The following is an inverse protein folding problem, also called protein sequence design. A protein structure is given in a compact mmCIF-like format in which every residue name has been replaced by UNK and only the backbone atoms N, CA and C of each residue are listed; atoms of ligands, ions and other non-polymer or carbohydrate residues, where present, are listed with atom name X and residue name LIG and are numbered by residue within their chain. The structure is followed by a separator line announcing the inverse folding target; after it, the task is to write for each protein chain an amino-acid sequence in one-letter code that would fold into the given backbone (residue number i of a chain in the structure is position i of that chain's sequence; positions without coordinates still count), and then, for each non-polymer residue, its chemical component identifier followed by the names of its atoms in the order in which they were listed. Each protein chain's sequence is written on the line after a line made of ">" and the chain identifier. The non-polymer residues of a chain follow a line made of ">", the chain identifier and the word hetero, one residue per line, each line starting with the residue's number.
data_IF_814513445744
#
_entry.id   IF_814513445744
#
_cell.length_a   1.000
_cell.length_b   1.000
_cell.length_c   1.000
_cell.angle_alpha   90.00
_cell.angle_beta   90.00
_cell.angle_gamma   90.00
#
_symmetry.space_group_name_H-M   'P 1'
#
loop_
_entity.id
_entity.type
_entity.pdbx_description
1 polymer ?
#
# COMPACT_ATOMS: atom_id res chain seq x y z
N UNK A 1 16.06 -2.44 17.17
CA UNK A 1 14.75 -2.28 16.60
C UNK A 1 14.49 -1.30 17.48
N UNK A 2 13.60 -0.20 17.24
CA UNK A 2 13.25 0.75 17.81
C UNK A 2 11.61 0.25 18.79
N UNK A 3 12.13 0.79 20.45
CA UNK A 3 10.81 0.26 21.17
C UNK A 3 9.42 0.84 20.69
N UNK A 4 8.74 -0.31 20.88
CA UNK A 4 7.27 -0.42 20.02
C UNK A 4 6.52 0.22 21.43
N UNK A 5 5.85 1.24 21.81
CA UNK A 5 5.32 1.66 23.45
C UNK A 5 3.88 0.89 22.96
N UNK A 6 3.71 0.25 24.51
CA UNK A 6 3.01 -1.21 24.69
C UNK A 6 1.16 -0.07 24.50
N UNK A 7 0.35 -1.23 23.76
CA UNK A 7 -0.93 -0.86 23.96
C UNK A 7 -1.58 -0.30 24.74
N UNK A 8 -2.54 1.21 24.83
CA UNK A 8 -3.75 1.54 24.95
C UNK A 8 -4.82 1.09 23.95
N UNK A 9 -5.69 0.73 24.40
CA UNK A 9 -7.42 0.30 23.55
C UNK A 9 -7.88 1.96 22.82
N UNK A 10 -7.74 1.57 21.52
CA UNK A 10 -8.41 2.61 20.96
C UNK A 10 -9.03 3.17 20.98
N UNK A 11 -9.14 4.79 21.22
CA UNK A 11 -10.27 5.15 21.94
C UNK A 11 -11.89 5.16 21.53
N UNK A 12 -12.59 5.59 22.63
CA UNK A 12 -13.81 5.02 21.89
C UNK A 12 -14.26 6.05 20.47
N UNK A 13 -13.93 7.33 20.82
CA UNK A 13 -13.69 8.24 19.56
C UNK A 13 -13.46 7.75 18.30
N UNK A 14 -12.38 6.74 18.15
CA UNK A 14 -11.96 6.51 16.69
C UNK A 14 -12.98 5.73 16.06
N UNK A 15 -13.47 4.65 16.92
CA UNK A 15 -14.72 3.59 16.48
C UNK A 15 -16.20 4.79 15.75
N UNK A 16 -16.50 5.00 16.33
CA UNK A 16 -17.33 6.50 15.96
C UNK A 16 -16.91 6.97 14.89
N UNK A 17 -15.54 7.48 14.74
CA UNK A 17 -15.08 8.20 13.38
C UNK A 17 -15.54 7.47 12.05
N UNK A 18 -14.68 5.89 12.05
CA UNK A 18 -14.62 4.71 11.19
C UNK A 18 -15.73 4.70 10.86
N UNK A 19 -17.33 4.57 11.94
CA UNK A 19 -18.37 4.39 11.46
C UNK A 19 -19.06 5.29 10.49
N UNK A 20 -18.78 6.75 11.07
CA UNK A 20 -18.93 7.54 10.45
C UNK A 20 -18.63 7.39 8.50
N UNK A 21 -17.01 7.28 8.46
CA UNK A 21 -16.17 7.17 7.42
C UNK A 21 -16.60 5.89 6.23
N UNK A 22 -16.65 4.57 6.83
CA UNK A 22 -16.94 3.64 6.30
C UNK A 22 -18.31 2.73 6.88
N UNK A 23 -19.27 3.34 7.23
CA UNK A 23 -20.61 2.91 7.81
C UNK A 23 -20.39 1.53 8.71
N UNK A 24 -21.36 1.60 9.61
CA UNK A 24 -21.49 0.62 10.92
C UNK A 24 -21.07 -0.91 10.43
N UNK A 25 -21.81 -1.62 9.23
CA UNK A 25 -21.47 -2.34 8.69
C UNK A 25 -20.02 -3.48 8.40
N UNK A 26 -19.35 -2.19 7.63
CA UNK A 26 -18.00 -2.53 7.05
C UNK A 26 -16.93 -2.28 8.45
N UNK A 27 -17.52 -1.18 9.72
CA UNK A 27 -16.55 -1.28 10.65
C UNK A 27 -16.85 -2.24 11.63
N UNK A 28 -17.79 -3.09 11.86
CA UNK A 28 -18.22 -4.01 12.15
C UNK A 28 -17.46 -5.49 12.06
N UNK A 29 -17.71 -5.86 10.53
CA UNK A 29 -16.29 -6.65 9.73
C UNK A 29 -14.68 -6.31 10.25
N UNK A 30 -14.24 -4.86 9.82
CA UNK A 30 -13.30 -4.49 10.48
C UNK A 30 -12.34 -5.22 11.52
N UNK A 31 -13.61 -4.77 12.75
CA UNK A 31 -13.39 -5.36 14.31
C UNK A 31 -13.52 -6.86 14.52
N UNK A 32 -14.33 -7.77 13.10
CA UNK A 32 -14.08 -8.67 13.68
C UNK A 32 -12.96 -9.39 13.33
N UNK A 33 -12.34 -8.69 12.25
CA UNK A 33 -10.99 -9.51 12.15
C UNK A 33 -10.02 -9.17 12.19
N UNK A 34 -9.98 -7.89 12.95
CA UNK A 34 -8.70 -7.11 13.46
C UNK A 34 -8.92 -6.74 14.78
N UNK A 35 -9.67 -6.92 15.24
CA UNK A 35 -10.27 -6.72 16.98
C UNK A 35 -9.20 -6.94 18.00
N UNK A 36 -8.77 -6.25 18.88
CA UNK A 36 -7.67 -6.64 20.03
C UNK A 36 -6.52 -6.17 19.37
N UNK A 37 -6.21 -6.40 18.19
CA UNK A 37 -4.59 -6.12 17.06
C UNK A 37 -4.49 -4.43 17.33
N UNK A 38 -3.11 -3.97 17.06
CA UNK A 38 -2.81 -2.59 16.42
C UNK A 38 -2.80 -3.00 15.14
N UNK A 39 -3.60 -2.25 14.19
CA UNK A 39 -3.35 -2.16 12.91
C UNK A 39 -2.82 -1.08 12.43
N UNK A 40 -1.76 -0.45 11.79
CA UNK A 40 -1.10 0.69 11.04
C UNK A 40 -2.35 0.70 9.71
N UNK A 41 -3.07 1.39 9.69
CA UNK A 41 -3.43 2.29 8.74
C UNK A 41 -2.65 3.34 7.44
N UNK A 42 -2.12 3.23 6.57
CA UNK A 42 -1.35 3.49 5.70
C UNK A 42 -1.64 5.02 4.91
N UNK A 43 -1.01 5.94 4.94
CA UNK A 43 -1.20 7.19 4.36
C UNK A 43 -1.34 6.74 3.04
N UNK A 44 -2.50 7.38 2.08
CA UNK A 44 -2.76 7.27 0.90
C UNK A 44 -1.62 7.57 0.22
N UNK A 45 -0.48 8.08 0.04
CA UNK A 45 0.59 7.99 -0.92
C UNK A 45 1.22 6.19 -0.76
N UNK A 46 1.24 5.59 0.39
CA UNK A 46 1.63 4.63 0.55
C UNK A 46 0.66 3.33 0.18
N UNK A 47 -0.42 3.42 -0.20
CA UNK A 47 -1.36 2.41 -0.95
C UNK A 47 -1.26 3.03 -2.61
N UNK A 48 -1.45 4.16 -2.77
CA UNK A 48 -1.30 4.39 -4.24
C UNK A 48 -0.08 3.81 -4.90
N UNK A 49 1.46 4.04 -4.35
CA UNK A 49 2.47 3.90 -4.83
C UNK A 49 2.57 2.43 -5.00
N UNK A 50 2.73 1.38 -4.40
CA UNK A 50 2.57 -0.45 -5.39
C UNK A 50 1.97 0.08 -6.39
N UNK A 51 0.79 -0.36 -6.13
CA UNK A 51 0.03 0.17 -7.56
C UNK A 51 0.68 0.59 -8.78
N UNK A 52 0.69 1.90 -8.26
CA UNK A 52 0.85 2.80 -9.41
C UNK A 52 2.62 2.43 -9.92
N UNK A 53 3.47 1.68 -9.31
CA UNK A 53 4.59 1.16 -9.70
C UNK A 53 4.45 -0.52 -10.10
N UNK A 54 3.17 -0.93 -10.00
CA UNK A 54 2.96 -2.16 -10.65
C UNK A 54 2.51 -1.51 -12.25
N UNK A 55 1.56 -0.80 -12.20
CA UNK A 55 1.48 -0.30 -13.71
C UNK A 55 2.27 -0.12 -14.92
N UNK A 56 2.91 1.24 -13.83
CA UNK A 56 4.27 1.82 -14.30
C UNK A 56 5.41 0.48 -15.19
N UNK A 57 5.46 -0.07 -14.58
CA UNK A 57 5.75 -1.99 -15.42
C UNK A 57 5.37 -2.86 -16.32
N UNK A 58 4.28 -2.67 -15.75
CA UNK A 58 3.38 -3.32 -16.93
C UNK A 58 3.18 -2.52 -17.79
N UNK A 59 3.14 -1.19 -18.14
CA UNK A 59 2.94 -0.19 -19.46
C UNK A 59 4.51 -0.56 -20.42
N UNK A 60 5.51 -0.72 -19.13
CA UNK A 60 6.84 -0.79 -19.68
C UNK A 60 7.33 -1.95 -20.36
N UNK A 61 6.58 -3.09 -19.97
CA UNK A 61 6.43 -4.57 -20.64
C UNK A 61 5.88 -4.49 -21.82
N UNK A 62 4.73 -3.61 -22.05
CA UNK A 62 3.98 -3.58 -23.30
C UNK A 62 4.39 -2.39 -24.23
N UNK A 63 5.89 -2.03 -23.79
CA UNK A 63 6.50 -1.45 -25.06
C UNK A 63 6.72 0.54 -24.83
N UNK A 64 5.82 0.89 -23.57
CA UNK A 64 6.12 2.05 -23.39
C UNK A 64 7.59 2.41 -22.99
N UNK A 65 7.48 3.68 -23.56
CA UNK A 65 8.90 4.02 -24.05
C UNK A 65 8.91 5.29 -22.25
N UNK A 66 10.85 5.38 -21.65
CA UNK A 66 10.68 6.05 -19.94
C UNK A 66 10.00 7.55 -20.34
N UNK A 67 10.18 8.03 -21.42
CA UNK A 67 9.65 9.20 -21.69
C UNK A 67 7.89 9.50 -21.33
N UNK A 68 7.44 8.38 -22.02
CA UNK A 68 6.03 8.62 -21.96
C UNK A 68 5.19 8.13 -20.63
N UNK A 69 6.09 7.29 -19.99
CA UNK A 69 5.77 6.83 -18.32
C UNK A 69 5.82 8.26 -17.69
N UNK A 70 7.19 9.04 -18.05
CA UNK A 70 7.46 10.34 -17.06
C UNK A 70 6.23 11.46 -17.50
N UNK A 71 5.93 11.48 -18.36
CA UNK A 71 4.70 11.94 -19.02
C UNK A 71 3.43 11.82 -18.35
N UNK A 72 3.13 10.00 -18.38
CA UNK A 72 1.72 9.96 -18.13
C UNK A 72 1.17 9.93 -16.09
N UNK A 73 3.01 9.45 -15.59
CA UNK A 73 2.96 9.40 -14.30
C UNK A 73 3.23 10.63 -13.62
N UNK A 74 3.56 11.33 -14.18
CA UNK A 74 3.90 12.78 -13.80
C UNK A 74 5.24 12.23 -12.92
N UNK A 75 6.39 12.14 -13.27
CA UNK A 75 7.56 10.94 -12.40
C UNK A 75 8.64 11.78 -13.63
N UNK A 76 10.06 11.67 -12.36
CA UNK A 76 10.91 12.45 -12.98
C UNK A 76 11.34 10.82 -13.85
N UNK A 77 12.34 11.15 -14.78
CA UNK A 77 13.31 10.14 -15.61
C UNK A 77 13.74 9.18 -14.35
N UNK A 78 14.40 9.63 -13.51
CA UNK A 78 15.00 8.80 -12.09
C UNK A 78 14.36 8.17 -11.36
N UNK A 79 13.28 8.59 -11.47
CA UNK A 79 12.03 7.65 -10.70
C UNK A 79 11.43 6.44 -11.26
N UNK A 80 11.08 6.98 -12.63
CA UNK A 80 10.80 5.51 -13.48
C UNK A 80 11.77 5.04 -13.85
N UNK A 81 13.10 4.68 -13.76
CA UNK A 81 14.12 4.11 -14.09
C UNK A 81 14.38 3.32 -12.90
N UNK A 82 14.23 4.01 -11.49
CA UNK A 82 14.25 3.40 -10.24
C UNK A 82 13.17 2.30 -9.92
N UNK A 83 12.16 2.54 -10.54
CA UNK A 83 10.80 2.09 -10.43
C UNK A 83 11.03 0.40 -10.96
N UNK A 84 11.61 0.65 -12.32
CA UNK A 84 11.74 -0.33 -13.41
C UNK A 84 12.57 -1.04 -12.80
N UNK A 85 13.86 -0.97 -12.24
CA UNK A 85 15.39 -1.24 -12.00
C UNK A 85 14.73 -2.14 -10.61
N UNK A 86 13.39 -1.63 -9.25
CA UNK A 86 13.30 -2.66 -8.24
C UNK A 86 12.73 -3.90 -9.15
N UNK A 87 13.83 -4.91 -9.12
CA UNK A 87 12.93 -6.26 -9.17
C UNK A 87 11.79 -6.58 -8.25
N UNK A 88 10.69 -6.86 -8.30
CA UNK A 88 9.43 -7.54 -7.83
C UNK A 88 10.17 -8.27 -6.85
N UNK A 89 9.89 -8.58 -5.48
CA UNK A 89 10.35 -9.58 -4.48
C UNK A 89 10.43 -10.61 -5.05
N UNK A 90 11.41 -11.40 -4.64
CA UNK A 90 11.07 -13.41 -5.05
C UNK A 90 10.24 -13.93 -4.42
N UNK A 91 8.71 -14.15 -4.54
CA UNK A 91 7.90 -14.55 -3.49
C UNK A 91 8.03 -16.02 -3.71
N UNK A 92 8.42 -16.05 -1.96
CA UNK A 92 8.93 -17.51 -1.26
C UNK A 92 8.50 -18.66 -1.22
N UNK A 93 7.27 -18.71 -2.62
CA UNK A 93 6.30 -19.55 -2.36
C UNK A 93 6.85 -20.03 -4.24
N UNK A 94 7.73 -19.65 -4.81
CA UNK A 94 8.15 -19.50 -6.11
C UNK A 94 8.89 -20.86 -6.44
N UNK A 95 9.63 -21.37 -5.37
CA UNK A 95 10.45 -22.44 -5.99
C UNK A 95 10.40 -23.93 -5.95
N UNK A 96 10.14 -24.70 -6.94
CA UNK A 96 9.74 -26.51 -6.79
C UNK A 96 10.90 -26.94 -5.88
N UNK A 97 11.14 -27.34 -4.36
CA UNK A 97 12.04 -27.78 -3.90
C UNK A 97 12.64 -29.13 -4.73
#
# INVERSE_FOLDING_TARGET
>A
MKPVKPTAAVPPQNLAALQAVIGTRNARKLCRAFGGSTLYIPKLEGVDRPSRNRQIRQDAAHGATVTQLCATYHLSERQVRRILSVRPPKDFWSEPW
#
